data_IF_523677245561
#
_entry.id   IF_523677245561
#
_cell.length_a   1.000
_cell.length_b   1.000
_cell.length_c   1.000
_cell.angle_alpha   90.00
_cell.angle_beta   90.00
_cell.angle_gamma   90.00
#
_symmetry.space_group_name_H-M   'P 1'
#
loop_
_entity.id
_entity.type
_entity.pdbx_description
1 polymer ?
#
# COMPACT_ATOMS: atom_id res chain seq x y z
N UNK A 1 -41.60 -8.91 -60.83
CA UNK A 1 -41.31 -7.37 -61.57
C UNK A 1 -41.53 -6.21 -61.06
N UNK A 2 -40.27 -6.08 -59.97
CA UNK A 2 -40.71 -5.63 -58.32
C UNK A 2 -41.26 -4.12 -58.49
N UNK A 3 -42.43 -3.71 -57.34
CA UNK A 3 -43.26 -2.78 -57.28
C UNK A 3 -42.04 -1.61 -55.89
N UNK A 4 -40.96 -1.59 -56.17
CA UNK A 4 -40.75 -0.72 -54.78
C UNK A 4 -39.71 0.41 -54.95
N UNK A 5 -39.94 1.41 -55.36
CA UNK A 5 -39.89 3.05 -55.60
C UNK A 5 -40.82 3.84 -55.19
N UNK A 6 -41.54 4.30 -54.38
CA UNK A 6 -41.08 5.60 -53.95
C UNK A 6 -40.73 5.81 -52.53
N UNK A 7 -40.09 5.39 -51.87
CA UNK A 7 -40.35 5.96 -50.30
C UNK A 7 -38.82 6.67 -50.21
N UNK A 8 -37.71 7.11 -50.71
CA UNK A 8 -36.63 7.44 -50.45
C UNK A 8 -36.28 8.42 -50.64
N UNK A 9 -37.53 9.51 -51.05
CA UNK A 9 -37.60 10.98 -51.60
C UNK A 9 -37.79 11.72 -50.36
N UNK A 10 -38.65 11.12 -49.45
CA UNK A 10 -39.53 12.37 -48.29
C UNK A 10 -38.71 12.15 -47.19
N UNK A 11 -37.53 11.60 -46.69
CA UNK A 11 -36.60 11.77 -45.49
C UNK A 11 -34.99 12.80 -46.25
N UNK A 12 -35.31 13.62 -47.42
CA UNK A 12 -34.42 14.75 -48.06
C UNK A 12 -34.25 16.22 -47.34
N UNK A 13 -35.50 16.34 -46.62
CA UNK A 13 -35.94 18.16 -46.50
C UNK A 13 -35.95 18.15 -44.79
N UNK A 14 -35.46 17.38 -44.00
CA UNK A 14 -35.06 17.67 -42.50
C UNK A 14 -33.73 18.11 -42.23
N UNK A 15 -33.12 18.91 -42.86
CA UNK A 15 -31.78 18.89 -42.73
C UNK A 15 -31.85 20.39 -42.22
N UNK A 16 -32.43 20.24 -40.39
CA UNK A 16 -32.38 21.99 -39.68
C UNK A 16 -31.06 22.25 -40.00
N UNK A 17 -30.40 23.23 -40.35
CA UNK A 17 -29.48 24.06 -40.09
C UNK A 17 -29.18 24.16 -38.31
N UNK A 18 -28.22 23.43 -38.56
CA UNK A 18 -27.38 23.58 -36.58
C UNK A 18 -26.88 25.14 -36.75
N UNK A 19 -27.53 26.15 -36.43
CA UNK A 19 -26.77 27.24 -36.18
C UNK A 19 -25.60 27.13 -34.90
N UNK A 20 -24.44 27.25 -35.21
CA UNK A 20 -23.86 27.35 -34.23
C UNK A 20 -23.81 28.64 -33.48
N UNK A 21 -24.28 28.78 -32.05
CA UNK A 21 -24.54 29.68 -31.87
C UNK A 21 -23.30 30.18 -31.02
N UNK A 22 -22.98 31.81 -31.13
CA UNK A 22 -22.17 32.60 -31.38
C UNK A 22 -21.90 33.06 -30.06
N UNK A 23 -20.64 33.10 -29.47
CA UNK A 23 -19.73 32.83 -28.35
C UNK A 23 -20.30 34.65 -27.74
N UNK A 24 -21.11 34.98 -27.47
CA UNK A 24 -21.71 36.79 -26.83
C UNK A 24 -21.20 36.87 -25.60
N UNK A 25 -20.55 37.94 -25.08
CA UNK A 25 -19.80 37.88 -23.93
C UNK A 25 -21.13 39.07 -23.12
N UNK A 26 -21.05 38.80 -22.15
CA UNK A 26 -22.20 40.12 -21.09
C UNK A 26 -21.73 40.97 -20.78
N UNK A 27 -22.93 41.83 -20.44
CA UNK A 27 -22.33 43.35 -20.43
C UNK A 27 -21.89 43.84 -19.20
N UNK A 28 -20.29 44.05 -19.14
CA UNK A 28 -20.27 44.62 -17.78
C UNK A 28 -19.50 43.31 -17.19
N UNK A 29 -18.97 42.17 -18.09
CA UNK A 29 -17.86 41.28 -17.53
C UNK A 29 -17.40 41.22 -17.05
N UNK A 30 -16.54 40.66 -15.83
CA UNK A 30 -15.18 40.57 -15.65
C UNK A 30 -13.73 40.49 -16.65
N UNK A 31 -12.89 40.73 -16.86
CA UNK A 31 -11.50 40.36 -17.48
C UNK A 31 -10.92 39.42 -16.87
N UNK A 32 -11.16 39.11 -15.32
CA UNK A 32 -10.51 38.34 -14.46
C UNK A 32 -11.33 37.62 -13.47
N UNK A 33 -11.78 36.14 -13.27
CA UNK A 33 -12.09 35.77 -12.53
C UNK A 33 -11.20 34.72 -11.30
N UNK A 34 -11.39 34.40 -10.35
CA UNK A 34 -10.78 34.13 -9.10
C UNK A 34 -11.41 32.73 -8.64
N UNK A 35 -11.15 31.02 -9.16
CA UNK A 35 -11.66 30.36 -9.05
C UNK A 35 -12.33 30.30 -6.83
N UNK A 36 -13.26 30.08 -6.30
CA UNK A 36 -13.14 29.95 -5.16
C UNK A 36 -14.02 28.63 -4.70
N UNK A 37 -14.34 27.64 -3.38
CA UNK A 37 -14.43 26.72 -3.40
C UNK A 37 -15.83 26.76 -3.24
N UNK A 38 -16.40 26.00 -4.21
CA UNK A 38 -18.15 25.84 -4.74
C UNK A 38 -18.15 26.28 -5.98
N UNK A 39 -17.22 26.91 -6.63
CA UNK A 39 -17.69 27.48 -8.24
C UNK A 39 -17.62 26.19 -9.10
N UNK A 40 -18.49 26.36 -10.12
CA UNK A 40 -18.21 25.73 -11.62
C UNK A 40 -18.17 26.60 -12.95
N UNK A 41 -17.66 25.73 -13.98
CA UNK A 41 -17.27 26.00 -15.02
C UNK A 41 -18.76 26.89 -15.58
N UNK A 42 -20.03 26.20 -15.28
CA UNK A 42 -21.31 26.40 -15.61
C UNK A 42 -21.26 28.44 -14.90
N UNK A 43 -21.26 28.20 -13.27
CA UNK A 43 -21.18 29.30 -13.22
C UNK A 43 -20.56 30.77 -13.16
N UNK A 44 -19.08 30.44 -13.51
CA UNK A 44 -18.33 31.27 -13.88
C UNK A 44 -18.82 31.50 -15.56
N UNK A 45 -19.42 30.71 -16.42
CA UNK A 45 -19.96 31.19 -17.42
C UNK A 45 -20.85 32.21 -17.74
N UNK A 46 -21.79 32.50 -16.62
CA UNK A 46 -22.46 32.84 -16.33
C UNK A 46 -22.22 34.15 -16.62
N UNK A 47 -21.46 34.29 -15.56
CA UNK A 47 -20.13 35.65 -15.29
C UNK A 47 -19.89 36.35 -16.06
N UNK A 48 -19.39 35.88 -17.50
CA UNK A 48 -18.92 36.06 -18.43
C UNK A 48 -19.44 36.11 -19.89
N UNK A 49 -20.77 35.09 -20.14
CA UNK A 49 -20.90 34.90 -21.10
C UNK A 49 -22.80 35.66 -21.30
N UNK A 50 -22.99 36.00 -22.23
CA UNK A 50 -24.48 36.39 -22.34
C UNK A 50 -25.42 34.85 -22.27
N UNK A 51 -24.62 33.82 -22.48
CA UNK A 51 -25.33 32.35 -23.29
C UNK A 51 -24.59 31.21 -21.82
N UNK A 52 -25.09 31.09 -20.95
CA UNK A 52 -24.09 30.23 -20.09
C UNK A 52 -23.83 28.77 -20.37
N UNK A 53 -25.06 27.73 -20.73
CA UNK A 53 -24.47 27.20 -21.96
C UNK A 53 -23.83 26.60 -22.79
N UNK A 54 -23.15 27.74 -23.21
CA UNK A 54 -22.11 27.68 -23.90
C UNK A 54 -20.89 27.08 -23.54
N UNK A 55 -20.70 26.94 -21.99
CA UNK A 55 -19.35 26.52 -21.46
C UNK A 55 -18.82 25.37 -22.05
N UNK A 56 -19.81 24.12 -22.63
CA UNK A 56 -18.96 23.12 -23.05
C UNK A 56 -17.30 23.67 -24.56
N UNK A 57 -18.43 24.83 -24.93
CA UNK A 57 -17.04 25.53 -26.19
C UNK A 57 -15.83 25.72 -25.67
N UNK A 58 -16.29 26.22 -24.52
CA UNK A 58 -14.85 26.96 -23.88
C UNK A 58 -14.12 26.05 -23.03
N UNK A 59 -15.02 24.49 -22.38
CA UNK A 59 -14.56 23.49 -22.38
C UNK A 59 -13.30 23.53 -23.47
N UNK A 60 -13.68 22.89 -24.22
CA UNK A 60 -13.07 22.55 -25.77
C UNK A 60 -11.43 22.99 -25.94
N UNK A 61 -11.59 24.48 -25.52
CA UNK A 61 -10.43 25.15 -25.97
C UNK A 61 -9.22 25.32 -24.82
N UNK A 62 -9.93 24.89 -23.42
CA UNK A 62 -8.99 24.31 -22.48
C UNK A 62 -8.85 22.81 -22.15
N UNK A 63 -7.78 22.94 -23.27
CA UNK A 63 -7.63 20.67 -23.06
C UNK A 63 -6.91 20.29 -22.04
N UNK A 64 -6.13 21.62 -21.12
CA UNK A 64 -5.30 21.73 -19.72
C UNK A 64 -6.36 20.90 -18.51
N UNK A 65 -7.60 21.02 -18.85
CA UNK A 65 -8.97 20.99 -18.20
C UNK A 65 -9.13 19.52 -18.80
N UNK A 66 -8.75 18.19 -17.71
CA UNK A 66 -9.04 16.56 -18.35
C UNK A 66 -10.47 16.85 -18.43
N UNK A 67 -10.93 17.00 -17.13
CA UNK A 67 -12.32 17.15 -16.84
C UNK A 67 -13.07 18.22 -16.47
N UNK A 68 -14.29 18.80 -16.82
CA UNK A 68 -14.76 20.14 -16.93
C UNK A 68 -15.37 20.62 -15.25
N UNK A 69 -15.22 19.39 -14.47
CA UNK A 69 -15.55 19.45 -13.10
C UNK A 69 -13.68 19.96 -12.33
N UNK A 70 -13.07 19.78 -13.05
CA UNK A 70 -11.88 19.99 -12.13
C UNK A 70 -10.85 21.17 -12.29
N UNK A 71 -12.00 22.52 -11.56
CA UNK A 71 -11.24 23.71 -11.51
C UNK A 71 -10.77 23.91 -9.61
N UNK A 72 -9.84 24.19 -10.00
CA UNK A 72 -9.39 24.59 -7.98
C UNK A 72 -9.67 25.58 -7.69
N UNK A 73 -10.00 25.80 -6.13
CA UNK A 73 -9.70 27.25 -5.57
C UNK A 73 -8.58 27.80 -5.83
N UNK A 74 -8.00 29.23 -6.06
CA UNK A 74 -7.19 29.82 -6.39
C UNK A 74 -6.69 29.69 -8.08
N UNK A 75 -7.83 28.77 -9.01
CA UNK A 75 -7.34 28.82 -10.34
C UNK A 75 -8.21 30.68 -10.47
N UNK A 76 -7.27 31.00 -11.68
CA UNK A 76 -7.53 32.14 -12.15
C UNK A 76 -8.60 31.95 -13.90
N UNK A 77 -9.32 32.31 -14.15
CA UNK A 77 -10.18 32.06 -15.29
C UNK A 77 -9.97 33.87 -15.78
N UNK A 78 -9.24 33.44 -17.41
CA UNK A 78 -9.43 34.80 -17.73
C UNK A 78 -9.90 35.50 -19.03
N UNK A 79 -10.45 36.06 -20.24
CA UNK A 79 -10.70 36.29 -21.00
C UNK A 79 -9.69 36.54 -21.70
N UNK A 80 -9.48 36.02 -23.09
CA UNK A 80 -8.50 36.28 -23.87
C UNK A 80 -9.41 36.37 -25.54
N UNK A 81 -8.62 36.84 -26.44
CA UNK A 81 -9.50 36.69 -27.65
C UNK A 81 -7.54 36.36 -28.73
N UNK A 82 -8.43 35.22 -29.34
CA UNK A 82 -7.57 34.49 -29.75
C UNK A 82 -8.14 34.59 -31.36
N UNK A 83 -7.77 35.00 -32.49
CA UNK A 83 -7.97 35.18 -34.18
C UNK A 83 -9.69 35.94 -33.92
N UNK A 84 -9.33 36.95 -33.12
CA UNK A 84 -11.02 37.99 -32.88
C UNK A 84 -11.93 36.96 -32.40
N UNK A 85 -11.94 35.80 -31.68
CA UNK A 85 -12.96 34.79 -31.16
C UNK A 85 -12.51 35.21 -29.19
N UNK A 86 -13.45 35.83 -28.54
CA UNK A 86 -13.44 35.56 -27.19
C UNK A 86 -13.79 34.05 -26.79
N UNK A 87 -12.29 34.04 -25.61
CA UNK A 87 -12.11 32.61 -25.35
C UNK A 87 -11.94 32.85 -23.82
N UNK A 88 -12.47 31.75 -22.80
CA UNK A 88 -12.11 31.77 -21.67
C UNK A 88 -10.69 31.07 -21.07
N UNK A 89 -9.90 31.35 -21.11
CA UNK A 89 -8.47 30.40 -20.17
C UNK A 89 -8.50 30.39 -18.80
N UNK A 90 -8.37 28.97 -18.27
CA UNK A 90 -7.77 28.90 -17.42
C UNK A 90 -6.77 28.85 -17.36
N UNK A 91 -5.85 29.58 -16.39
CA UNK A 91 -4.55 29.90 -15.54
C UNK A 91 -4.60 28.89 -14.30
N UNK A 92 -3.59 28.24 -14.22
CA UNK A 92 -3.38 27.08 -12.79
C UNK A 92 -3.28 28.02 -11.81
N UNK A 93 -3.93 28.36 -10.48
CA UNK A 93 -2.80 28.94 -9.56
C UNK A 93 -1.71 28.28 -9.02
N UNK A 94 -0.35 28.60 -8.45
CA UNK A 94 0.68 28.29 -7.83
C UNK A 94 -0.28 27.18 -6.31
N UNK A 95 -0.51 26.12 -7.12
CA UNK A 95 -1.32 25.38 -5.91
C UNK A 95 -0.98 25.18 -4.74
N UNK A 96 -1.73 25.50 -3.63
CA UNK A 96 -0.86 25.38 -2.66
C UNK A 96 -1.64 23.83 -2.15
N UNK A 97 -0.85 23.29 -2.15
CA UNK A 97 -1.07 21.31 -1.82
C UNK A 97 -0.94 21.37 0.12
N UNK A 98 -2.41 20.99 0.06
CA UNK A 98 -2.40 21.03 1.62
C UNK A 98 -1.99 19.44 1.60
N UNK A 99 -0.35 19.14 2.06
CA UNK A 99 -0.27 17.82 2.54
C UNK A 99 -0.99 17.54 3.84
N UNK A 100 -1.71 16.20 3.67
CA UNK A 100 -2.62 15.84 4.36
C UNK A 100 -1.70 14.01 4.85
N UNK A 101 -1.76 13.66 5.84
CA UNK A 101 -1.13 12.19 5.72
C UNK A 101 -2.06 11.20 5.41
N UNK A 102 -1.29 10.39 4.23
CA UNK A 102 -2.21 9.16 3.56
C UNK A 102 -1.73 8.18 4.05
N UNK A 103 -2.42 7.04 4.50
CA UNK A 103 -2.25 5.65 4.42
C UNK A 103 -1.87 4.90 3.28
N UNK A 104 -1.44 4.45 3.23
CA UNK A 104 0.05 3.69 2.02
C UNK A 104 -0.36 2.18 2.19
N UNK A 105 -0.82 1.11 1.71
CA UNK A 105 -1.44 0.13 1.57
C UNK A 105 0.03 -0.65 0.92
N UNK A 106 0.77 -1.27 1.68
CA UNK A 106 1.77 -1.75 0.95
C UNK A 106 1.31 -3.35 0.87
N UNK A 107 1.39 -4.19 -0.25
CA UNK A 107 1.08 -5.61 -0.11
C UNK A 107 2.65 -6.24 0.65
N UNK A 108 2.50 -6.83 2.15
CA UNK A 108 3.14 -7.97 2.86
C UNK A 108 3.90 -9.05 1.49
N UNK A 109 4.68 -8.54 1.07
CA UNK A 109 5.03 -9.37 -0.38
C UNK A 109 6.30 -10.17 0.01
N UNK A 110 7.45 -10.04 1.60
CA UNK A 110 8.19 -10.47 1.94
C UNK A 110 7.74 -11.46 2.85
N UNK A 111 8.47 -12.39 2.51
CA UNK A 111 8.57 -14.02 3.32
C UNK A 111 9.04 -13.47 5.12
N UNK A 112 8.43 -13.69 6.29
CA UNK A 112 8.89 -13.56 7.61
C UNK A 112 10.41 -14.40 7.62
N UNK A 113 11.15 -13.46 8.44
CA UNK A 113 12.73 -14.15 8.18
C UNK A 113 12.36 -15.25 9.32
N UNK A 114 13.54 -15.61 9.05
CA UNK A 114 13.75 -17.26 9.88
C UNK A 114 14.79 -16.13 10.92
N UNK A 115 14.53 -16.80 12.09
CA UNK A 115 15.19 -16.55 13.32
C UNK A 115 16.09 -16.98 13.33
N UNK A 116 17.69 -16.06 13.68
CA UNK A 116 19.00 -16.89 13.11
C UNK A 116 19.15 -17.63 14.52
N UNK A 117 19.90 -18.60 14.14
CA UNK A 117 20.59 -19.74 15.54
C UNK A 117 21.06 -18.97 16.41
N UNK A 118 21.92 -18.27 16.22
CA UNK A 118 22.77 -17.29 17.04
C UNK A 118 21.90 -16.05 18.33
N UNK A 119 20.74 -15.99 17.66
CA UNK A 119 19.83 -15.24 18.59
C UNK A 119 18.97 -16.58 19.92
N UNK A 120 18.74 -17.41 19.36
CA UNK A 120 18.13 -18.51 20.23
C UNK A 120 19.26 -18.67 21.18
N UNK A 121 19.99 -19.19 20.72
CA UNK A 121 21.49 -20.18 20.99
C UNK A 121 21.46 -20.83 22.45
N UNK A 122 21.32 -19.50 23.63
CA UNK A 122 21.26 -19.54 24.88
C UNK A 122 19.92 -19.96 25.38
N UNK A 123 18.98 -19.69 24.66
CA UNK A 123 17.49 -20.37 25.21
C UNK A 123 17.17 -21.78 24.85
N UNK A 124 18.14 -22.30 24.09
CA UNK A 124 17.82 -23.94 23.41
C UNK A 124 18.70 -24.62 24.48
N UNK A 125 17.42 -25.10 24.91
CA UNK A 125 18.16 -26.39 25.85
C UNK A 125 18.26 -27.25 24.80
N UNK A 126 19.12 -28.51 25.34
CA UNK A 126 19.66 -29.64 24.29
C UNK A 126 19.25 -30.77 25.11
N UNK A 127 18.08 -31.09 25.22
CA UNK A 127 17.28 -32.61 25.42
C UNK A 127 18.45 -33.68 24.66
N UNK A 128 18.68 -34.59 25.91
CA UNK A 128 19.22 -36.10 24.83
C UNK A 128 18.11 -36.96 25.47
N UNK A 129 17.49 -37.63 24.18
CA UNK A 129 17.41 -39.10 24.44
C UNK A 129 17.72 -39.82 24.79
N UNK A 130 18.09 -41.45 25.48
CA UNK A 130 18.57 -42.09 25.77
C UNK A 130 17.67 -43.74 25.99
N UNK A 131 18.60 -44.36 25.61
CA UNK A 131 18.20 -45.93 26.08
C UNK A 131 18.62 -46.34 27.51
N UNK A 132 17.99 -47.30 28.05
CA UNK A 132 17.75 -46.93 29.58
C UNK A 132 19.76 -48.31 29.51
N UNK A 133 20.13 -48.33 28.97
CA UNK A 133 20.96 -49.53 28.82
C UNK A 133 22.35 -48.06 29.00
N UNK A 134 22.28 -47.56 28.00
CA UNK A 134 23.26 -46.00 27.38
C UNK A 134 23.01 -45.57 29.12
N UNK A 135 21.97 -44.89 30.18
CA UNK A 135 21.86 -44.55 31.20
C UNK A 135 22.68 -45.02 32.52
N UNK A 136 22.51 -46.36 32.12
CA UNK A 136 23.13 -47.60 33.48
C UNK A 136 24.46 -47.62 33.18
N UNK A 137 25.34 -47.49 32.01
CA UNK A 137 26.68 -47.71 31.68
C UNK A 137 27.27 -46.27 31.74
N UNK A 138 26.90 -44.87 31.76
CA UNK A 138 27.13 -43.62 31.26
C UNK A 138 27.67 -43.26 32.55
N UNK A 139 28.83 -42.55 32.66
CA UNK A 139 29.60 -41.88 33.68
C UNK A 139 28.41 -40.89 34.46
N UNK A 140 28.94 -41.00 36.13
CA UNK A 140 28.14 -39.97 36.57
C UNK A 140 29.02 -39.28 37.17
N UNK A 141 28.29 -38.24 38.50
CA UNK A 141 28.79 -37.13 39.41
C UNK A 141 28.97 -37.36 40.78
N UNK A 142 29.54 -38.09 41.42
CA UNK A 142 29.82 -38.45 42.73
C UNK A 142 30.18 -37.31 43.90
N UNK A 143 30.51 -36.47 43.22
CA UNK A 143 30.70 -35.11 44.80
C UNK A 143 30.99 -33.68 43.89
N UNK A 144 30.73 -33.01 44.86
CA UNK A 144 31.75 -31.55 44.27
C UNK A 144 32.89 -31.88 44.94
N UNK A 145 33.81 -30.68 44.66
CA UNK A 145 34.90 -30.18 45.66
C UNK A 145 34.34 -29.58 46.80
N UNK A 146 35.14 -29.75 47.69
CA UNK A 146 35.07 -28.41 48.84
C UNK A 146 33.22 -28.73 49.43
N UNK A 147 32.78 -30.12 48.84
CA UNK A 147 31.37 -30.37 50.00
C UNK A 147 30.46 -29.20 49.10
N UNK A 148 30.11 -28.39 48.27
CA UNK A 148 29.77 -27.68 47.80
C UNK A 148 28.34 -28.27 47.46
N UNK A 149 26.91 -27.87 47.93
CA UNK A 149 25.58 -28.20 47.25
C UNK A 149 25.54 -28.29 46.19
N UNK A 150 25.87 -26.59 45.68
CA UNK A 150 25.69 -25.77 44.31
C UNK A 150 27.03 -26.04 43.99
N UNK A 151 27.17 -26.39 42.17
CA UNK A 151 28.24 -26.18 41.55
C UNK A 151 27.90 -25.41 40.50
N UNK A 152 28.93 -24.40 39.87
CA UNK A 152 28.26 -23.11 39.03
C UNK A 152 29.42 -23.15 38.21
N UNK A 153 29.95 -22.24 37.32
CA UNK A 153 31.03 -21.77 36.55
C UNK A 153 32.33 -22.13 37.08
N UNK A 154 33.42 -22.55 37.41
CA UNK A 154 34.40 -22.44 37.32
C UNK A 154 34.63 -23.40 38.78
N UNK A 155 34.03 -24.06 39.33
CA UNK A 155 33.73 -24.98 40.31
C UNK A 155 34.19 -26.68 39.53
N UNK A 156 34.67 -27.54 40.72
CA UNK A 156 35.42 -28.89 40.21
C UNK A 156 34.35 -29.44 40.45
N UNK A 157 33.80 -30.76 39.93
CA UNK A 157 33.23 -31.81 40.23
C UNK A 157 34.45 -33.41 40.59
N UNK A 158 33.88 -34.40 40.84
CA UNK A 158 34.51 -35.59 40.45
C UNK A 158 33.33 -36.24 40.28
N UNK A 159 33.70 -37.52 39.18
CA UNK A 159 32.99 -38.14 38.01
C UNK A 159 33.44 -39.45 37.95
N UNK A 160 32.89 -40.88 37.86
CA UNK A 160 33.36 -42.05 37.85
C UNK A 160 32.77 -42.37 36.63
N UNK A 161 33.55 -43.65 35.68
CA UNK A 161 33.10 -44.05 34.69
C UNK A 161 33.29 -43.08 33.39
N UNK A 162 34.36 -41.90 33.24
CA UNK A 162 34.67 -41.51 32.28
C UNK A 162 35.90 -42.58 31.77
N UNK A 163 35.95 -42.08 30.49
CA UNK A 163 36.83 -43.38 29.75
C UNK A 163 38.07 -41.76 29.02
N UNK A 164 39.56 -42.05 29.18
CA UNK A 164 40.45 -41.31 29.05
C UNK A 164 40.39 -40.55 27.44
N UNK A 165 39.70 -41.38 26.40
CA UNK A 165 39.93 -40.91 25.13
C UNK A 165 38.55 -40.20 24.41
N UNK A 166 37.32 -39.84 24.80
CA UNK A 166 36.55 -39.49 25.11
C UNK A 166 36.57 -37.82 25.00
N UNK A 167 37.53 -36.97 24.89
CA UNK A 167 37.71 -35.49 24.52
C UNK A 167 37.38 -34.92 25.99
N UNK A 168 37.83 -33.46 26.02
CA UNK A 168 37.99 -32.82 27.04
C UNK A 168 36.67 -31.75 27.60
N UNK A 169 35.69 -32.05 27.13
CA UNK A 169 34.30 -31.52 27.02
C UNK A 169 33.08 -32.55 27.02
N UNK A 170 32.48 -32.49 28.34
CA UNK A 170 31.45 -33.23 28.68
C UNK A 170 30.03 -32.53 28.89
N UNK A 171 28.82 -32.81 28.75
CA UNK A 171 27.61 -32.32 29.03
C UNK A 171 26.93 -33.29 30.16
N UNK A 172 26.34 -32.18 31.05
CA UNK A 172 26.04 -32.79 32.92
C UNK A 172 24.07 -32.96 32.25
N UNK A 173 23.59 -34.24 32.30
CA UNK A 173 22.31 -34.52 32.76
C UNK A 173 21.84 -34.92 33.56
N UNK A 174 20.34 -34.60 33.92
CA UNK A 174 19.54 -35.06 35.17
C UNK A 174 18.43 -36.18 34.30
N UNK A 175 18.54 -37.33 34.71
CA UNK A 175 17.13 -37.78 33.88
C UNK A 175 15.85 -37.31 34.44
N UNK A 176 15.33 -37.48 33.20
CA UNK A 176 14.14 -37.18 33.32
C UNK A 176 12.81 -38.76 33.97
N UNK A 177 11.71 -37.95 33.27
CA UNK A 177 10.70 -39.01 32.94
C UNK A 177 10.68 -40.15 31.66
N UNK A 178 10.52 -41.18 32.01
CA UNK A 178 10.28 -42.24 30.77
C UNK A 178 9.55 -41.70 29.27
N UNK A 179 9.74 -41.71 28.38
CA UNK A 179 9.17 -41.13 27.23
C UNK A 179 8.44 -42.72 26.82
N UNK A 180 6.85 -42.37 27.08
CA UNK A 180 5.71 -43.89 26.39
C UNK A 180 5.38 -43.56 25.36
N UNK A 181 5.18 -44.31 24.17
CA UNK A 181 4.25 -44.35 23.04
C UNK A 181 2.32 -44.35 23.56
N UNK A 182 1.95 -43.11 23.36
CA UNK A 182 0.44 -43.24 24.22
C UNK A 182 -0.92 -44.46 23.05
N UNK A 183 -0.27 -44.95 22.57
CA UNK A 183 -0.94 -45.97 21.58
C UNK A 183 -0.29 -47.26 22.06
N UNK A 184 0.95 -47.42 21.91
CA UNK A 184 1.29 -48.99 22.09
C UNK A 184 1.81 -49.43 24.11
N UNK A 185 2.08 -48.35 24.33
CA UNK A 185 2.47 -48.05 25.90
C UNK A 185 3.87 -48.74 26.33
N UNK A 186 4.34 -48.58 25.19
CA UNK A 186 5.57 -49.00 25.27
C UNK A 186 6.67 -48.09 25.47
N UNK A 187 7.98 -48.12 25.78
CA UNK A 187 8.93 -47.10 26.83
C UNK A 187 10.45 -47.24 25.98
#
# INVERSE_FOLDING_TARGET
MSILKPLVLALAVLATAVYADQVVLRDGHPDRHVVVKGDTLWDISEEFLASPWLWPEIWYVNPQIENPHLIYPGDVITLVYVDGKPQLRVQRGKGTFKLSPKVREERLDKAIPTIPIDAIQQFLTQPLVADQRTMENAAYVVSSADEHLIVGRGDRIYARGLADDQGDRYHVFRPGDAYVDPVTNEV
#
